data_IF_222848986561
#
_entry.id   IF_222848986561
#
_cell.length_a   1.000
_cell.length_b   1.000
_cell.length_c   1.000
_cell.angle_alpha   90.00
_cell.angle_beta   90.00
_cell.angle_gamma   90.00
#
_symmetry.space_group_name_H-M   'P 1'
#
loop_
_entity.id
_entity.type
_entity.pdbx_description
1 polymer ?
#
# COMPACT_ATOMS: atom_id res chain seq x y z
N UNK A 1 -24.49 26.11 -19.78
CA UNK A 1 -22.78 26.04 -19.07
C UNK A 1 -23.30 24.99 -18.21
N UNK A 2 -23.43 23.94 -17.96
CA UNK A 2 -22.41 23.00 -17.02
C UNK A 2 -21.18 22.14 -17.15
N UNK A 3 -20.35 22.40 -16.73
CA UNK A 3 -19.70 21.04 -16.58
C UNK A 3 -18.99 21.47 -14.75
N UNK A 4 -19.36 21.07 -14.52
CA UNK A 4 -18.82 20.90 -12.69
C UNK A 4 -17.61 19.55 -12.90
N UNK A 5 -16.84 19.60 -13.08
CA UNK A 5 -15.86 18.14 -12.82
C UNK A 5 -14.83 18.42 -12.24
N UNK A 6 -14.97 18.76 -10.88
CA UNK A 6 -14.34 18.50 -9.53
C UNK A 6 -14.97 17.23 -8.50
N UNK A 7 -14.61 16.46 -9.09
CA UNK A 7 -14.88 15.27 -8.23
C UNK A 7 -13.91 14.12 -8.83
N UNK A 8 -13.57 13.34 -7.78
CA UNK A 8 -13.25 12.12 -7.68
C UNK A 8 -11.96 11.08 -8.37
N UNK A 9 -10.68 12.55 -7.85
CA UNK A 9 -9.38 12.01 -7.63
C UNK A 9 -9.08 12.26 -6.41
N UNK A 10 -9.98 11.62 -5.55
CA UNK A 10 -9.08 11.80 -4.09
C UNK A 10 -9.38 10.95 -2.96
N UNK A 11 -9.98 9.78 -3.60
CA UNK A 11 -10.84 8.95 -2.38
C UNK A 11 -9.51 7.55 -2.79
N UNK A 12 -8.38 7.56 -3.84
CA UNK A 12 -7.76 6.57 -4.13
C UNK A 12 -6.51 7.13 -2.70
N UNK A 13 -5.64 8.27 -3.00
CA UNK A 13 -4.84 8.54 -2.25
C UNK A 13 -4.65 8.40 -0.83
N UNK A 14 -6.02 8.92 0.07
CA UNK A 14 -5.91 8.81 1.18
C UNK A 14 -6.04 7.46 1.88
N UNK A 15 -6.57 5.96 0.88
CA UNK A 15 -6.96 4.51 1.22
C UNK A 15 -5.31 4.02 1.37
N UNK A 16 -4.32 4.46 0.48
CA UNK A 16 -3.06 4.29 0.26
C UNK A 16 -2.35 5.41 1.37
N UNK A 17 -2.55 6.39 1.58
CA UNK A 17 -1.56 6.56 2.74
C UNK A 17 -1.70 6.26 4.23
N UNK A 18 -3.17 5.50 4.46
CA UNK A 18 -3.67 4.98 5.79
C UNK A 18 -3.19 3.51 5.16
N UNK A 19 -2.95 3.13 4.56
CA UNK A 19 -2.18 1.38 4.29
C UNK A 19 -1.30 1.35 4.76
N UNK A 20 -0.29 2.17 3.89
CA UNK A 20 1.26 2.52 4.32
C UNK A 20 1.55 2.91 5.72
N UNK A 21 0.90 3.58 6.68
CA UNK A 21 1.06 3.79 7.76
C UNK A 21 0.34 2.29 8.65
N UNK A 22 -0.62 2.10 8.52
CA UNK A 22 -0.53 0.45 9.15
C UNK A 22 0.42 -0.45 8.69
N UNK A 23 0.85 -0.67 7.55
CA UNK A 23 1.63 -1.44 7.16
C UNK A 23 3.09 -1.32 8.20
N UNK A 24 3.81 0.07 8.59
CA UNK A 24 4.44 0.50 8.96
C UNK A 24 4.74 -0.07 10.62
N UNK A 25 3.22 0.30 11.31
CA UNK A 25 2.63 0.09 12.43
C UNK A 25 2.95 -1.07 12.95
N UNK A 26 2.54 -1.99 11.92
CA UNK A 26 2.52 -3.63 11.62
C UNK A 26 3.99 -4.00 12.01
N UNK A 27 5.00 -3.93 11.17
CA UNK A 27 6.33 -3.91 11.15
C UNK A 27 7.07 -3.65 12.62
N UNK A 28 6.92 -2.61 12.80
CA UNK A 28 7.34 -2.05 14.46
C UNK A 28 6.73 -3.06 15.72
N UNK A 29 5.62 -3.67 15.51
CA UNK A 29 5.17 -4.20 16.78
C UNK A 29 6.01 -5.74 15.98
N UNK A 30 6.06 -6.38 15.14
CA UNK A 30 6.99 -7.71 14.88
C UNK A 30 8.21 -7.33 15.28
N UNK A 31 8.64 -6.90 15.16
CA UNK A 31 10.16 -6.40 15.24
C UNK A 31 10.44 -5.88 16.92
N UNK A 32 9.16 -5.34 17.71
CA UNK A 32 9.49 -5.76 19.02
C UNK A 32 9.05 -6.79 19.37
N UNK A 33 8.28 -8.09 18.89
CA UNK A 33 7.84 -9.23 19.44
C UNK A 33 9.41 -10.01 19.01
N UNK A 34 9.96 -10.21 17.96
CA UNK A 34 11.02 -11.29 17.65
C UNK A 34 12.12 -10.04 18.67
N UNK A 35 12.44 -8.92 18.78
CA UNK A 35 13.41 -8.48 19.93
C UNK A 35 13.19 -9.07 21.38
N UNK A 36 11.93 -9.47 21.67
CA UNK A 36 11.36 -10.47 22.88
C UNK A 36 11.50 -11.34 23.13
N UNK A 37 12.10 -12.54 21.68
CA UNK A 37 11.76 -13.75 21.34
C UNK A 37 10.35 -14.34 20.97
N UNK A 38 9.47 -13.78 21.06
CA UNK A 38 8.25 -14.26 20.83
C UNK A 38 7.73 -14.53 19.51
N UNK A 39 8.57 -14.48 18.42
CA UNK A 39 8.83 -14.76 17.07
C UNK A 39 10.23 -15.57 16.86
N UNK A 40 10.63 -16.60 16.74
CA UNK A 40 11.22 -17.03 15.52
C UNK A 40 12.01 -16.25 14.13
N UNK A 41 13.06 -16.33 13.73
CA UNK A 41 13.78 -15.59 12.68
C UNK A 41 12.57 -15.93 11.50
N UNK A 42 12.13 -17.41 11.11
CA UNK A 42 11.54 -17.64 10.23
C UNK A 42 9.97 -17.35 10.11
N UNK A 43 9.45 -16.96 11.45
CA UNK A 43 7.80 -16.66 11.44
C UNK A 43 8.29 -14.97 11.45
N UNK A 44 9.65 -14.12 11.30
CA UNK A 44 9.34 -13.36 11.35
C UNK A 44 9.57 -12.86 9.76
N UNK A 45 10.48 -13.11 9.12
CA UNK A 45 11.29 -13.31 7.59
C UNK A 45 9.50 -13.68 7.01
N UNK A 46 8.57 -14.83 7.33
CA UNK A 46 7.54 -14.93 6.41
C UNK A 46 6.44 -13.65 6.66
N UNK A 47 5.97 -12.98 7.84
CA UNK A 47 5.45 -12.10 8.09
C UNK A 47 5.59 -11.17 7.67
N UNK A 48 7.01 -10.45 7.67
CA UNK A 48 7.66 -9.67 6.89
C UNK A 48 7.46 -9.56 5.15
N UNK A 49 7.92 -10.44 4.46
CA UNK A 49 7.67 -11.18 2.94
C UNK A 49 6.24 -10.79 2.95
N UNK A 50 5.37 -11.37 3.68
CA UNK A 50 3.71 -11.24 3.52
C UNK A 50 3.37 -9.60 3.47
N UNK A 51 3.37 -9.05 4.19
CA UNK A 51 3.76 -7.36 4.42
C UNK A 51 3.93 -6.34 2.99
N UNK A 52 5.38 -6.69 2.75
CA UNK A 52 6.15 -6.18 1.46
C UNK A 52 5.79 -6.43 0.59
N UNK A 53 5.25 -7.95 -0.09
CA UNK A 53 4.11 -8.50 -1.09
C UNK A 53 2.87 -7.75 -1.14
N UNK A 54 2.53 -7.34 -0.24
CA UNK A 54 1.10 -6.78 0.01
C UNK A 54 0.95 -4.99 -0.27
N UNK A 55 2.11 -4.44 0.04
CA UNK A 55 2.33 -3.03 -0.19
C UNK A 55 3.00 -3.21 -2.14
N UNK A 56 3.68 -3.91 -2.53
CA UNK A 56 3.95 -3.95 -3.66
C UNK A 56 2.85 -4.60 -4.88
N UNK A 57 1.99 -5.42 -4.19
CA UNK A 57 0.32 -5.47 -5.08
C UNK A 57 0.22 -4.39 -5.33
N UNK A 58 -0.73 -3.41 -4.27
CA UNK A 58 -1.48 -2.09 -4.15
C UNK A 58 -0.44 -1.62 -5.05
N UNK A 59 1.05 -0.99 -4.84
CA UNK A 59 1.54 -0.12 -5.71
C UNK A 59 1.33 -0.01 -7.03
N UNK A 60 1.48 -1.94 -7.52
CA UNK A 60 1.68 -2.46 -8.95
C UNK A 60 0.45 -1.99 -9.85
N UNK A 61 -1.12 -2.05 -8.74
CA UNK A 61 -2.49 -1.97 -9.12
C UNK A 61 -2.64 -0.33 -9.45
N UNK A 62 -1.93 0.67 -8.62
CA UNK A 62 -1.94 1.97 -9.17
C UNK A 62 -1.41 2.64 -9.84
N UNK A 63 0.09 2.25 -10.34
CA UNK A 63 0.59 2.13 -11.22
C UNK A 63 -0.07 1.48 -13.27
N UNK A 64 -0.87 0.83 -12.80
CA UNK A 64 -1.48 0.50 -13.81
C UNK A 64 -2.90 1.36 -14.67
N UNK A 65 -3.09 2.37 -13.20
CA UNK A 65 -4.70 2.71 -13.90
C UNK A 65 -3.63 4.23 -14.24
N UNK A 66 -2.94 4.66 -13.71
CA UNK A 66 -2.22 5.80 -14.83
C UNK A 66 -1.90 5.88 -15.64
N UNK A 67 -1.42 4.55 -16.29
CA UNK A 67 -0.58 4.93 -17.48
C UNK A 67 -2.13 4.54 -18.57
N UNK A 68 -2.94 4.22 -18.11
CA UNK A 68 -4.37 4.10 -19.37
C UNK A 68 -4.80 5.21 -19.71
N UNK A 69 -5.08 6.46 -18.77
CA UNK A 69 -4.98 7.56 -18.84
C UNK A 69 -4.39 8.59 -20.32
N UNK A 70 -2.96 8.08 -20.40
CA UNK A 70 -2.39 8.45 -21.46
C UNK A 70 -2.30 8.17 -22.70
N UNK A 71 -3.56 6.74 -23.28
CA UNK A 71 -3.21 6.38 -24.51
C UNK A 71 -4.38 6.58 -25.28
N UNK A 72 -5.49 7.24 -24.52
CA UNK A 72 -6.70 7.69 -25.60
C UNK A 72 -6.81 9.06 -25.74
N UNK A 73 -5.50 9.63 -25.63
CA UNK A 73 -5.26 11.46 -26.81
C UNK A 73 -4.32 10.99 -27.51
N UNK A 74 -4.80 10.30 -29.24
CA UNK A 74 -3.86 10.42 -29.53
C UNK A 74 -5.36 11.12 -30.87
#
# INVERSE_FOLDING_TARGET
>A
MGDRSEDRSAGDAEADESAESDNRGALETLRERYARGELTDEQFERKVERLLDTESLEDVEDRARVREEETNSV
#
